data_IF_082660381295
#
_entry.id   IF_082660381295
#
_cell.length_a   1.000
_cell.length_b   1.000
_cell.length_c   1.000
_cell.angle_alpha   90.00
_cell.angle_beta   90.00
_cell.angle_gamma   90.00
#
_symmetry.space_group_name_H-M   'P 1'
#
loop_
_entity.id
_entity.type
_entity.pdbx_description
1 polymer ?
#
# COMPACT_ATOMS: atom_id res chain seq x y z
N UNK A 1 -7.34 35.39 5.85
CA UNK A 1 -7.32 33.99 5.95
C UNK A 1 -8.25 32.99 6.68
N UNK A 2 -9.11 32.88 6.66
CA UNK A 2 -10.44 32.45 7.32
C UNK A 2 -9.92 30.94 8.42
N UNK A 3 -9.05 30.93 9.74
CA UNK A 3 -8.36 30.11 10.52
C UNK A 3 -9.10 28.96 10.59
N UNK A 4 -10.34 28.94 10.85
CA UNK A 4 -11.44 28.28 10.82
C UNK A 4 -11.40 26.62 9.69
N UNK A 5 -11.35 27.79 8.36
CA UNK A 5 -11.45 26.66 7.31
C UNK A 5 -9.72 25.79 7.44
N UNK A 6 -8.87 26.80 7.58
CA UNK A 6 -7.90 25.98 7.46
C UNK A 6 -7.61 24.68 8.53
N UNK A 7 -8.01 24.80 9.57
CA UNK A 7 -8.13 23.87 10.69
C UNK A 7 -9.06 22.64 10.39
N UNK A 8 -10.25 22.80 9.73
CA UNK A 8 -10.90 21.68 9.25
C UNK A 8 -10.19 21.18 8.13
N UNK A 9 -9.75 21.72 6.83
CA UNK A 9 -9.19 21.15 6.05
C UNK A 9 -7.94 20.11 6.57
N UNK A 10 -7.29 20.70 7.53
CA UNK A 10 -5.84 20.30 8.28
C UNK A 10 -6.17 18.94 9.27
N UNK A 11 -7.34 19.00 10.00
CA UNK A 11 -8.03 18.14 10.94
C UNK A 11 -8.86 17.06 10.08
N UNK A 12 -9.26 17.69 9.08
CA UNK A 12 -10.39 16.09 8.69
C UNK A 12 -9.83 15.60 7.09
N UNK A 13 -8.88 16.15 5.80
CA UNK A 13 -8.48 15.81 4.95
C UNK A 13 -7.11 15.94 5.04
N UNK A 14 -6.23 16.68 5.55
CA UNK A 14 -4.94 15.94 5.68
C UNK A 14 -3.94 14.80 6.79
N UNK A 15 -4.75 15.24 7.74
CA UNK A 15 -4.30 14.49 9.27
C UNK A 15 -5.00 12.85 8.42
N UNK A 16 -6.04 12.52 8.29
CA UNK A 16 -6.67 11.00 7.80
C UNK A 16 -5.69 10.96 6.53
N UNK A 17 -5.96 11.36 5.40
CA UNK A 17 -4.85 11.32 4.49
C UNK A 17 -3.59 10.88 4.52
N UNK A 18 -2.69 11.50 5.29
CA UNK A 18 -1.57 11.12 5.90
C UNK A 18 -1.65 9.62 6.56
N UNK A 19 -2.34 9.84 7.75
CA UNK A 19 -2.42 8.29 8.23
C UNK A 19 -2.66 7.81 7.56
N UNK A 20 -3.71 7.01 6.90
CA UNK A 20 -3.87 6.08 5.77
C UNK A 20 -2.62 6.19 5.11
N UNK A 21 -2.01 6.84 3.69
CA UNK A 21 -0.86 6.83 3.47
C UNK A 21 0.52 6.16 4.03
N UNK A 22 0.49 6.48 5.33
CA UNK A 22 1.79 5.79 6.51
C UNK A 22 0.85 4.47 6.55
N UNK A 23 0.08 4.38 7.05
CA UNK A 23 -0.21 2.91 7.66
C UNK A 23 -0.31 1.90 6.40
N UNK A 24 -0.91 2.40 5.36
CA UNK A 24 -0.79 1.38 3.95
C UNK A 24 0.97 1.25 3.33
N UNK A 25 1.44 2.56 3.51
CA UNK A 25 2.65 2.18 3.52
C UNK A 25 3.40 1.00 4.68
N UNK A 26 3.36 1.05 5.65
CA UNK A 26 4.22 0.06 6.41
C UNK A 26 3.49 -1.39 6.64
N UNK A 27 2.27 -1.60 6.10
CA UNK A 27 1.58 -2.95 5.90
C UNK A 27 2.29 -3.20 4.52
N UNK A 28 1.95 -2.22 3.27
CA UNK A 28 2.96 -2.44 2.09
C UNK A 28 4.19 -2.72 2.05
N UNK A 29 5.08 -2.56 3.15
CA UNK A 29 6.19 -2.94 3.17
C UNK A 29 6.63 -4.30 3.56
N UNK A 30 5.77 -4.81 4.45
CA UNK A 30 5.34 -6.19 5.32
C UNK A 30 5.53 -7.02 4.33
N UNK A 31 3.97 -6.45 3.65
CA UNK A 31 3.63 -8.02 2.66
C UNK A 31 4.17 -7.87 1.21
N UNK A 32 4.71 -6.91 0.80
CA UNK A 32 6.30 -6.87 -0.52
C UNK A 32 7.18 -7.89 0.14
N UNK A 33 7.62 -7.65 1.32
CA UNK A 33 8.85 -9.08 1.72
C UNK A 33 8.23 -10.10 2.03
N UNK A 34 7.05 -10.44 2.46
CA UNK A 34 6.05 -11.94 2.35
C UNK A 34 6.24 -12.26 0.63
N UNK A 35 5.84 -11.52 -0.19
CA UNK A 35 6.02 -11.83 -1.60
C UNK A 35 6.82 -12.15 -2.30
N UNK A 36 8.46 -11.81 -1.72
CA UNK A 36 9.69 -11.76 -2.41
C UNK A 36 10.05 -12.79 -1.66
N UNK A 37 9.62 -13.20 -0.04
CA UNK A 37 10.10 -14.48 -0.15
C UNK A 37 9.40 -15.65 -0.41
N UNK A 38 8.06 -15.58 -0.90
CA UNK A 38 7.31 -16.77 -1.38
C UNK A 38 7.52 -17.06 -3.10
N UNK A 39 8.04 -15.78 -3.61
CA UNK A 39 8.70 -15.69 -4.75
C UNK A 39 10.19 -16.40 -4.82
N UNK A 40 11.08 -16.55 -4.29
CA UNK A 40 12.17 -17.13 -3.60
C UNK A 40 11.93 -18.56 -3.17
N UNK A 41 10.85 -19.02 -2.55
CA UNK A 41 10.89 -20.03 -2.44
C UNK A 41 10.09 -20.81 -3.50
N UNK A 42 8.99 -20.17 -4.53
CA UNK A 42 8.83 -20.90 -5.72
C UNK A 42 10.13 -21.03 -6.68
N UNK A 43 10.46 -20.28 -6.60
CA UNK A 43 12.07 -20.91 -7.30
C UNK A 43 12.91 -22.06 -7.32
N UNK A 44 12.75 -22.12 -6.18
CA UNK A 44 13.87 -23.27 -5.26
C UNK A 44 13.01 -24.56 -5.43
N UNK A 45 11.97 -24.33 -5.48
CA UNK A 45 10.79 -25.75 -5.64
C UNK A 45 11.11 -25.85 -7.52
N UNK A 46 10.90 -25.05 -7.97
CA UNK A 46 10.90 -24.87 -9.83
C UNK A 46 12.10 -25.49 -9.92
N UNK A 47 13.57 -24.90 -9.43
CA UNK A 47 14.84 -25.72 -9.15
C UNK A 47 15.09 -26.89 -9.13
N UNK A 48 14.18 -27.56 -8.02
CA UNK A 48 14.51 -28.48 -7.30
C UNK A 48 13.68 -29.81 -8.05
N UNK A 49 12.60 -29.49 -9.40
CA UNK A 49 11.54 -29.94 -9.90
C UNK A 49 10.41 -30.84 -9.18
N UNK A 50 10.62 -29.84 -8.27
CA UNK A 50 9.12 -30.23 -7.49
C UNK A 50 7.99 -30.64 -7.87
N UNK A 51 6.62 -31.72 -7.20
CA UNK A 51 5.65 -31.94 -8.41
C UNK A 51 5.23 -30.32 -8.63
N UNK A 52 4.09 -30.72 -9.68
CA UNK A 52 3.51 -29.46 -10.27
C UNK A 52 2.28 -28.99 -9.83
N UNK A 53 1.68 -30.44 -8.03
CA UNK A 53 1.01 -29.75 -7.15
C UNK A 53 2.10 -29.10 -6.34
N UNK A 54 2.58 -29.42 -5.88
CA UNK A 54 3.59 -27.89 -5.08
C UNK A 54 3.81 -26.58 -5.51
N UNK A 55 4.12 -26.72 -6.62
CA UNK A 55 4.31 -25.61 -7.92
C UNK A 55 3.41 -24.62 -7.86
N UNK A 56 1.56 -25.43 -8.07
CA UNK A 56 0.51 -24.51 -8.24
C UNK A 56 0.14 -24.10 -6.89
N UNK A 57 0.21 -24.79 -5.55
CA UNK A 57 -0.36 -24.47 -4.44
C UNK A 57 1.04 -23.20 -4.29
N UNK A 58 2.09 -23.27 -4.13
CA UNK A 58 3.05 -21.94 -3.98
C UNK A 58 2.65 -20.94 -4.59
N UNK A 59 2.05 -21.10 -6.36
CA UNK A 59 2.25 -19.93 -7.14
C UNK A 59 0.53 -18.96 -6.55
N UNK A 60 -0.21 -20.23 -6.00
CA UNK A 60 -1.55 -19.47 -5.39
C UNK A 60 -0.87 -18.80 -4.17
N UNK A 61 0.34 -19.36 -3.28
CA UNK A 61 0.19 -18.16 -2.29
C UNK A 61 1.15 -17.75 -2.55
N UNK A 62 1.52 -17.10 -3.73
CA UNK A 62 2.57 -15.71 -4.09
C UNK A 62 1.43 -14.83 -4.58
N UNK A 63 0.50 -15.35 -5.62
CA UNK A 63 -0.05 -14.84 -6.14
C UNK A 63 -1.37 -13.59 -4.85
N UNK A 64 -1.50 -14.32 -3.83
CA UNK A 64 -2.30 -13.86 -2.11
C UNK A 64 -1.35 -12.42 -2.09
N UNK A 65 -0.08 -12.47 -1.82
CA UNK A 65 0.90 -11.90 -1.40
C UNK A 65 0.52 -10.63 -2.96
N UNK A 66 0.55 -10.88 -3.92
CA UNK A 66 1.34 -9.56 -4.97
C UNK A 66 -0.33 -8.60 -4.71
N UNK A 67 -1.54 -9.53 -4.76
CA UNK A 67 -3.01 -9.09 -4.59
C UNK A 67 -3.16 -7.88 -3.49
N UNK A 68 -2.56 -8.23 -2.79
CA UNK A 68 -2.38 -7.65 -0.96
C UNK A 68 -1.54 -6.37 -1.53
N UNK A 69 0.06 -6.60 -1.91
CA UNK A 69 0.67 -5.25 -2.19
C UNK A 69 0.25 -4.34 -2.92
N UNK A 70 -0.52 -5.20 -4.22
CA UNK A 70 -1.34 -4.06 -4.93
C UNK A 70 -2.36 -3.28 -4.09
N UNK A 71 -2.56 -3.80 -3.20
CA UNK A 71 -4.17 -3.51 -2.71
C UNK A 71 -3.39 -1.80 -1.49
N UNK A 72 -2.24 -2.59 -0.79
CA UNK A 72 -1.36 -1.61 0.09
C UNK A 72 -0.90 -0.32 -0.52
N UNK A 73 -0.68 -0.39 -2.08
CA UNK A 73 0.13 0.30 -2.90
C UNK A 73 -1.22 1.21 -3.23
N UNK A 74 -2.20 1.16 -3.61
CA UNK A 74 -3.67 1.87 -4.38
C UNK A 74 -4.32 2.22 -2.50
N UNK A 75 -4.07 2.26 -1.39
CA UNK A 75 -4.23 2.86 -0.50
C UNK A 75 -3.13 3.83 -0.10
N UNK A 76 -1.80 4.14 -0.34
CA UNK A 76 -0.81 4.81 -0.27
C UNK A 76 -1.04 6.06 -1.33
N UNK A 77 -2.24 5.05 -2.34
CA UNK A 77 -1.85 6.79 -3.31
C UNK A 77 -3.35 7.07 -3.03
N UNK A 78 -4.38 7.02 -2.55
CA UNK A 78 -5.48 7.47 -2.25
C UNK A 78 -5.22 8.37 -0.66
N UNK A 79 -4.24 7.46 0.26
CA UNK A 79 -4.31 8.71 1.45
C UNK A 79 -3.44 9.79 0.61
N UNK A 80 -2.50 9.56 -0.56
CA UNK A 80 -1.21 10.66 -0.94
C UNK A 80 -2.06 11.57 -1.29
N UNK A 81 -2.88 11.22 -2.26
CA UNK A 81 -4.41 12.05 -2.99
C UNK A 81 -5.03 13.29 -2.01
N UNK A 82 -5.37 12.61 -0.84
CA UNK A 82 -6.29 13.40 -0.01
C UNK A 82 -5.55 14.38 0.84
N UNK A 83 -4.48 13.30 1.25
CA UNK A 83 -3.42 15.03 1.93
C UNK A 83 -3.44 16.03 1.08
N UNK A 84 -2.78 15.52 -0.12
CA UNK A 84 -2.42 16.59 -1.19
C UNK A 84 -3.64 17.75 -1.34
N UNK A 85 -4.65 17.54 -1.73
CA UNK A 85 -5.94 17.98 -1.87
C UNK A 85 -6.15 18.57 -0.71
N UNK A 86 -5.86 18.52 0.58
CA UNK A 86 -6.09 19.04 1.44
C UNK A 86 -4.98 20.05 1.78
N UNK A 87 -4.05 19.96 1.15
CA UNK A 87 -2.81 21.28 1.21
C UNK A 87 -3.06 22.18 0.30
N UNK A 88 -3.31 21.43 -0.67
CA UNK A 88 -3.84 22.61 -1.93
C UNK A 88 -4.80 23.18 -1.60
N UNK A 89 -6.05 22.77 -0.92
CA UNK A 89 -7.13 23.77 -0.60
C UNK A 89 -6.23 24.78 0.78
N UNK A 90 -5.38 24.38 1.17
CA UNK A 90 -5.11 25.48 2.69
C UNK A 90 -4.36 26.35 1.63
N UNK A 91 -3.67 26.10 0.07
CA UNK A 91 -2.23 27.21 -0.34
C UNK A 91 -2.95 27.77 -1.24
N UNK A 92 -4.06 27.15 -2.28
CA UNK A 92 -4.65 28.04 -3.25
C UNK A 92 -5.17 29.64 -2.90
N UNK A 93 -5.20 29.72 -2.06
CA UNK A 93 -6.40 30.58 -1.27
C UNK A 93 -5.20 31.43 -0.53
N UNK A 94 -4.07 31.71 -0.62
CA UNK A 94 -3.07 32.85 -0.50
C UNK A 94 -3.46 34.17 -1.48
#
# INVERSE_FOLDING_TARGET
>A
MNRYRTLILFLLIVIPGSVVMVASTLWGINDYMALVEANQRFQKLADEKASQSELFVMAHRENTHRLNVGFDGTWILLGGILAGMGILGIMQRK
#
